data_IF_622956257017
#
_entry.id   IF_622956257017
#
_cell.length_a   1.000
_cell.length_b   1.000
_cell.length_c   1.000
_cell.angle_alpha   90.00
_cell.angle_beta   90.00
_cell.angle_gamma   90.00
#
_symmetry.space_group_name_H-M   'P 1'
#
loop_
_entity.id
_entity.type
_entity.pdbx_description
1 polymer ?
#
# COMPACT_ATOMS: atom_id res chain seq x y z
N UNK A 1 -0.40 1.90 -25.21
CA UNK A 1 0.64 1.43 -23.87
C UNK A 1 1.26 2.57 -22.91
N UNK A 2 0.84 2.91 -21.76
CA UNK A 2 1.96 3.46 -21.09
C UNK A 2 2.29 2.22 -20.20
N UNK A 3 3.49 1.95 -20.28
CA UNK A 3 4.30 0.86 -19.13
C UNK A 3 5.45 2.20 -18.92
N UNK A 4 5.24 2.25 -17.21
CA UNK A 4 6.74 2.94 -16.67
C UNK A 4 6.25 4.38 -16.50
N UNK A 5 5.52 5.06 -17.02
CA UNK A 5 5.53 6.55 -16.61
C UNK A 5 4.57 7.38 -16.27
N UNK A 6 3.26 7.23 -15.27
CA UNK A 6 2.34 7.40 -14.79
C UNK A 6 2.59 8.04 -13.41
N UNK A 7 3.12 9.72 -13.33
CA UNK A 7 3.39 10.10 -12.47
C UNK A 7 1.98 10.82 -12.14
N UNK A 8 1.20 10.36 -11.21
CA UNK A 8 -0.06 10.82 -10.55
C UNK A 8 -0.29 12.17 -10.15
N UNK A 9 1.55 12.72 -9.40
CA UNK A 9 2.12 14.06 -8.73
C UNK A 9 2.76 15.05 -10.09
N UNK A 10 2.41 15.94 -11.25
CA UNK A 10 3.27 16.33 -12.14
C UNK A 10 3.66 17.98 -11.36
N UNK A 11 3.03 18.65 -10.55
CA UNK A 11 3.19 19.86 -10.07
C UNK A 11 3.82 19.56 -8.16
N UNK A 12 3.81 18.74 -7.88
CA UNK A 12 4.75 18.75 -6.40
C UNK A 12 5.97 17.94 -6.40
N UNK A 13 6.65 18.40 -5.70
CA UNK A 13 7.61 17.45 -5.64
C UNK A 13 7.79 16.26 -3.73
N UNK A 14 7.51 14.93 -4.46
CA UNK A 14 7.30 14.27 -3.37
C UNK A 14 8.53 13.80 -2.53
N UNK A 15 8.89 13.91 -1.38
CA UNK A 15 10.66 13.71 -1.07
C UNK A 15 10.56 12.64 0.35
N UNK A 16 9.08 11.81 0.11
CA UNK A 16 8.45 10.86 1.09
C UNK A 16 7.28 10.46 1.04
N UNK A 17 6.89 9.56 1.52
CA UNK A 17 5.47 8.54 2.04
C UNK A 17 5.64 7.57 3.39
N UNK A 18 4.80 7.22 3.76
CA UNK A 18 4.62 6.36 4.23
C UNK A 18 3.04 5.75 4.26
N UNK A 19 2.97 4.46 4.24
CA UNK A 19 1.65 3.91 4.39
C UNK A 19 0.96 3.84 5.96
N UNK A 20 -0.26 4.01 5.52
CA UNK A 20 -1.02 3.98 6.99
C UNK A 20 -2.12 2.88 6.50
N UNK A 21 -3.15 2.58 7.69
CA UNK A 21 -4.00 1.72 7.75
C UNK A 21 -5.63 2.68 7.47
N UNK A 22 -6.72 2.63 7.09
CA UNK A 22 -7.43 2.36 5.99
C UNK A 22 -7.91 4.40 6.98
N UNK A 23 -8.17 4.24 8.00
CA UNK A 23 -8.42 5.57 8.69
C UNK A 23 -7.35 6.55 9.14
N UNK A 24 -6.01 6.36 8.65
CA UNK A 24 -4.93 7.41 8.20
C UNK A 24 -4.35 7.59 9.87
N UNK A 25 -4.79 6.34 10.87
CA UNK A 25 -4.46 6.68 12.56
C UNK A 25 -3.65 5.61 12.86
N UNK A 26 -3.20 4.79 12.03
CA UNK A 26 -1.99 3.81 12.42
C UNK A 26 -0.97 3.87 12.02
N UNK A 27 0.41 3.22 11.48
CA UNK A 27 1.09 2.73 10.90
C UNK A 27 0.55 1.37 10.29
N UNK A 28 1.41 1.41 9.26
CA UNK A 28 0.51 -0.28 8.36
C UNK A 28 1.50 -1.21 9.16
N UNK A 29 2.29 -1.03 8.89
CA UNK A 29 3.67 -1.98 9.31
C UNK A 29 3.40 -2.13 11.28
N UNK A 30 2.99 -0.98 11.72
CA UNK A 30 2.29 -1.52 13.30
C UNK A 30 1.16 -2.20 13.27
N UNK A 31 0.32 -2.09 12.17
CA UNK A 31 -0.96 -3.20 12.72
C UNK A 31 -0.78 -4.34 13.00
N UNK A 32 -1.66 -4.91 13.74
CA UNK A 32 -1.43 -6.37 14.54
C UNK A 32 -3.44 -6.58 14.20
N UNK A 33 -3.30 -7.53 13.93
CA UNK A 33 -4.94 -8.16 13.81
C UNK A 33 -4.56 -9.52 14.62
N UNK A 34 -5.90 -10.19 14.94
CA UNK A 34 -5.89 -11.24 15.22
C UNK A 34 -5.67 -12.71 14.14
N UNK A 35 -4.58 -13.26 14.30
CA UNK A 35 -5.02 -14.71 13.67
C UNK A 35 -5.73 -15.65 13.73
N UNK A 36 -6.39 -15.88 13.31
CA UNK A 36 -8.21 -17.09 13.62
C UNK A 36 -8.13 -18.40 12.09
N UNK A 37 -7.47 -19.71 12.71
CA UNK A 37 -8.23 -20.43 11.54
C UNK A 37 -9.22 -20.92 11.30
N UNK A 38 -9.59 -20.58 10.12
CA UNK A 38 -11.32 -20.71 9.88
C UNK A 38 -11.34 -22.17 9.89
N UNK A 39 -12.30 -22.90 9.67
CA UNK A 39 -12.92 -24.27 10.09
C UNK A 39 -13.37 -24.52 8.75
N UNK A 40 -13.41 -23.72 7.85
CA UNK A 40 -14.21 -24.05 6.22
C UNK A 40 -13.91 -22.83 5.74
N UNK A 41 -12.53 -23.44 4.27
CA UNK A 41 -12.45 -22.44 3.13
C UNK A 41 -11.17 -21.72 3.85
N UNK A 42 -10.71 -21.66 2.27
CA UNK A 42 -9.64 -21.09 1.91
C UNK A 42 -8.43 -20.73 3.03
N UNK A 43 -7.02 -21.54 2.62
CA UNK A 43 -5.74 -21.21 3.02
C UNK A 43 -5.38 -19.52 2.72
N UNK A 44 -5.34 -18.76 3.78
CA UNK A 44 -4.66 -17.10 2.94
C UNK A 44 -3.79 -17.31 2.32
N UNK A 45 -3.71 -17.17 1.22
CA UNK A 45 -2.27 -17.05 0.62
C UNK A 45 -1.62 -15.40 1.20
N UNK A 46 -1.12 -15.84 2.07
CA UNK A 46 0.32 -14.34 2.23
C UNK A 46 1.37 -14.89 0.74
N UNK A 47 0.59 -14.42 -0.11
CA UNK A 47 1.62 -13.93 -1.22
C UNK A 47 2.23 -12.98 -0.80
N UNK A 48 3.54 -13.36 -0.43
CA UNK A 48 4.61 -12.09 -0.36
C UNK A 48 4.40 -11.53 -1.78
N UNK A 49 4.54 -10.21 -1.30
CA UNK A 49 4.78 -8.78 -2.17
C UNK A 49 5.82 -8.59 -2.60
N UNK A 50 6.04 -9.17 -4.25
CA UNK A 50 7.31 -8.81 -4.80
C UNK A 50 7.83 -7.61 -4.47
N UNK A 51 9.12 -7.23 -4.54
CA UNK A 51 9.78 -6.10 -3.73
C UNK A 51 9.38 -5.11 -4.67
N UNK A 52 8.51 -4.56 -4.85
CA UNK A 52 7.99 -3.18 -5.50
C UNK A 52 9.15 -2.29 -5.80
N UNK A 53 9.16 -1.13 -6.66
CA UNK A 53 10.02 -0.32 -6.88
C UNK A 53 9.87 0.85 -5.86
N UNK A 54 10.40 1.53 -5.34
CA UNK A 54 10.00 2.74 -4.26
C UNK A 54 9.15 3.95 -4.64
N UNK A 55 8.69 3.69 -5.42
CA UNK A 55 7.51 4.80 -6.18
C UNK A 55 6.10 4.23 -6.52
N UNK A 56 6.20 3.27 -7.14
CA UNK A 56 5.11 2.29 -7.69
C UNK A 56 3.99 1.70 -6.37
N UNK A 57 2.93 1.90 -7.00
CA UNK A 57 2.11 1.04 -5.67
C UNK A 57 0.93 0.35 -6.89
N UNK A 58 1.17 -0.78 -6.31
CA UNK A 58 0.44 -2.53 -6.90
C UNK A 58 -0.54 -2.18 -6.04
N UNK A 59 -2.03 -2.44 -6.83
CA UNK A 59 -2.89 -2.56 -6.10
C UNK A 59 -4.05 -4.13 -6.59
N UNK A 60 -4.62 -5.05 -5.78
CA UNK A 60 -5.21 -6.14 -5.90
C UNK A 60 -6.51 -5.60 -5.84
N UNK A 61 -7.47 -6.44 -6.64
CA UNK A 61 -9.02 -5.81 -6.61
C UNK A 61 -9.69 -5.68 -5.67
N UNK A 62 -9.82 -4.75 -5.62
CA UNK A 62 -10.80 -4.00 -4.10
C UNK A 62 -9.80 -4.08 -2.79
N UNK A 63 -8.81 -3.90 -3.14
CA UNK A 63 -7.40 -3.15 -2.04
C UNK A 63 -7.98 -1.77 -2.11
N UNK A 64 -8.21 -0.98 -1.03
CA UNK A 64 -7.27 0.02 -0.84
C UNK A 64 -6.04 0.57 0.02
N UNK A 65 -5.52 1.33 -0.78
CA UNK A 65 -4.13 1.72 0.31
C UNK A 65 -3.88 3.16 0.63
N UNK A 66 -4.14 3.56 1.95
CA UNK A 66 -3.80 5.24 2.15
C UNK A 66 -2.31 5.24 2.83
N UNK A 67 -1.99 6.12 2.06
CA UNK A 67 -0.45 7.03 2.09
C UNK A 67 -0.46 8.50 2.99
N UNK A 68 0.32 8.99 3.48
CA UNK A 68 0.60 9.90 3.89
C UNK A 68 1.66 10.08 3.35
N UNK A 69 1.86 11.48 2.17
CA UNK A 69 2.75 12.14 1.49
C UNK A 69 3.63 13.25 2.06
N UNK A 70 4.87 13.53 1.81
CA UNK A 70 5.78 14.24 2.28
C UNK A 70 5.88 15.52 1.02
N UNK A 71 5.49 16.42 1.04
CA UNK A 71 5.57 17.20 0.00
C UNK A 71 7.14 18.00 0.23
N UNK A 72 7.48 18.67 -0.78
CA UNK A 72 9.14 19.76 -0.55
C UNK A 72 8.13 21.29 -1.50
N UNK A 73 7.75 22.27 -0.86
CA UNK A 73 7.18 23.12 -1.46
C UNK A 73 8.48 24.26 -1.70
#
# INVERSE_FOLDING_TARGET
MCFTDCKLFSTLQIVGYSELNLSANQWKHDMKRFDWTPKTGAEQEQEERKKESVWEVTLRPMEIRTFLLRLQI
#
